data_IF_886038645113
#
_entry.id   IF_886038645113
#
_cell.length_a   1.000
_cell.length_b   1.000
_cell.length_c   1.000
_cell.angle_alpha   90.00
_cell.angle_beta   90.00
_cell.angle_gamma   90.00
#
_symmetry.space_group_name_H-M   'P 1'
#
loop_
_entity.id
_entity.type
_entity.pdbx_description
1 polymer ?
#
# COMPACT_ATOMS: atom_id res chain seq x y z
N UNK A 1 7.43 7.84 -23.46
CA UNK A 1 6.96 8.86 -22.33
C UNK A 1 7.62 8.93 -21.39
N UNK A 2 8.11 10.19 -20.63
CA UNK A 2 9.21 10.05 -19.84
C UNK A 2 8.71 8.97 -18.55
N UNK A 3 9.34 8.69 -17.50
CA UNK A 3 8.79 8.10 -16.32
C UNK A 3 8.78 8.67 -15.40
N UNK A 4 7.39 8.89 -14.67
CA UNK A 4 7.30 10.33 -13.63
C UNK A 4 8.62 10.07 -12.42
N UNK A 5 8.97 11.06 -11.90
CA UNK A 5 9.95 11.06 -10.50
C UNK A 5 8.69 11.05 -9.41
N UNK A 6 9.11 10.20 -8.43
CA UNK A 6 8.25 10.13 -6.83
C UNK A 6 8.94 11.41 -6.56
N UNK A 7 7.89 12.90 -6.19
CA UNK A 7 7.66 13.46 -5.27
C UNK A 7 6.69 13.56 -4.60
N UNK A 8 7.22 13.20 -3.39
CA UNK A 8 6.43 12.74 -2.05
C UNK A 8 5.00 11.84 -1.52
N UNK A 9 5.63 10.90 -2.50
CA UNK A 9 5.03 9.49 -2.32
C UNK A 9 5.04 9.50 -0.72
N UNK A 10 4.30 8.36 -0.55
CA UNK A 10 4.11 7.58 0.80
C UNK A 10 5.40 7.01 0.69
N UNK A 11 6.16 6.11 0.32
CA UNK A 11 7.34 5.59 0.14
C UNK A 11 8.35 6.54 -0.49
N UNK A 12 9.65 6.77 1.00
CA UNK A 12 10.51 7.46 0.79
C UNK A 12 11.51 7.01 -0.16
N UNK A 13 11.60 5.58 -0.12
CA UNK A 13 12.59 4.43 -0.82
C UNK A 13 12.42 4.66 -2.06
N UNK A 14 10.88 4.70 -2.60
CA UNK A 14 10.33 4.54 -4.15
C UNK A 14 11.21 5.97 -5.06
N UNK A 15 12.09 5.93 -6.14
CA UNK A 15 12.27 6.96 -7.18
C UNK A 15 11.28 7.29 -7.78
N UNK A 16 10.40 6.26 -8.75
CA UNK A 16 9.91 6.79 -9.27
C UNK A 16 8.20 6.07 -9.34
N UNK A 17 7.75 6.54 -10.38
CA UNK A 17 6.04 6.07 -10.08
C UNK A 17 5.45 5.64 -12.09
N UNK A 18 4.79 4.12 -12.02
CA UNK A 18 4.57 3.82 -12.98
C UNK A 18 3.49 3.56 -13.38
N UNK A 19 2.61 3.82 -14.04
CA UNK A 19 0.71 3.09 -14.18
C UNK A 19 0.66 2.80 -15.70
N UNK A 20 0.21 1.47 -15.81
CA UNK A 20 0.02 1.29 -17.38
C UNK A 20 -1.77 1.06 -17.23
N UNK A 21 -2.24 1.04 -15.99
CA UNK A 21 -3.54 1.26 -15.70
C UNK A 21 -4.39 2.54 -15.51
N UNK A 22 -4.84 2.97 -16.02
CA UNK A 22 -5.89 4.14 -15.71
C UNK A 22 -7.63 4.27 -15.72
N UNK A 23 -7.84 5.18 -14.70
CA UNK A 23 -9.35 5.32 -14.69
C UNK A 23 -9.58 4.47 -12.77
N UNK A 24 -10.94 4.48 -12.50
CA UNK A 24 -11.39 3.95 -11.41
C UNK A 24 -10.48 2.76 -10.76
N UNK A 25 -10.38 2.40 -9.43
CA UNK A 25 -10.28 1.30 -8.73
C UNK A 25 -11.28 0.33 -8.27
N UNK A 26 -11.15 -1.01 -8.59
CA UNK A 26 -12.56 -2.16 -8.42
C UNK A 26 -12.08 -1.79 -6.73
N UNK A 27 -11.23 -1.80 -6.22
CA UNK A 27 -11.25 -1.63 -4.75
C UNK A 27 -12.62 -0.87 -4.04
N UNK A 28 -12.27 0.48 -4.53
CA UNK A 28 -13.41 2.02 -4.18
C UNK A 28 -13.32 2.10 -3.10
N UNK A 29 -11.76 2.31 -2.18
CA UNK A 29 -11.96 1.88 -1.03
C UNK A 29 -12.57 3.65 -0.32
N UNK A 30 -13.18 3.64 0.53
CA UNK A 30 -13.88 5.17 0.81
C UNK A 30 -12.66 6.34 1.19
N UNK A 31 -11.22 5.69 1.51
CA UNK A 31 -10.19 6.74 1.96
C UNK A 31 -9.42 7.26 0.84
N UNK A 32 -9.33 6.53 -0.44
CA UNK A 32 -8.56 6.49 -1.58
C UNK A 32 -8.04 7.87 -1.56
N UNK A 33 -6.80 7.91 -1.93
CA UNK A 33 -6.25 9.52 -2.67
C UNK A 33 -6.65 9.90 -3.68
N UNK A 34 -6.91 9.18 -4.35
CA UNK A 34 -7.27 9.40 -6.07
C UNK A 34 -8.70 10.05 -5.93
N UNK A 35 -9.39 9.78 -5.21
CA UNK A 35 -11.05 10.73 -4.77
C UNK A 35 -10.85 12.01 -4.77
N UNK A 36 -9.90 12.72 -4.14
CA UNK A 36 -9.58 14.28 -4.20
C UNK A 36 -9.55 14.73 -5.99
N UNK A 37 -9.40 14.20 -6.67
CA UNK A 37 -9.33 14.31 -7.96
C UNK A 37 -10.73 14.33 -8.50
N UNK A 38 -11.83 13.83 -8.00
CA UNK A 38 -13.20 13.59 -7.58
C UNK A 38 -13.69 12.49 -8.86
N UNK A 39 -14.62 12.01 -9.47
CA UNK A 39 -14.96 10.82 -10.47
C UNK A 39 -13.56 10.49 -11.65
N UNK A 40 -13.41 9.08 -11.56
CA UNK A 40 -12.22 8.59 -11.88
C UNK A 40 -13.33 8.22 -13.39
N UNK A 41 -12.31 8.23 -14.86
CA UNK A 41 -12.86 7.51 -15.92
C UNK A 41 -13.18 6.11 -15.58
N UNK A 42 -14.09 5.28 -16.57
CA UNK A 42 -13.83 3.87 -16.28
C UNK A 42 -12.39 3.73 -16.45
N UNK A 43 -12.26 2.26 -15.89
CA UNK A 43 -10.66 1.55 -16.08
C UNK A 43 -10.54 0.91 -17.54
N UNK A 44 -8.99 1.65 -17.89
CA UNK A 44 -8.27 0.97 -19.20
C UNK A 44 -7.02 0.92 -19.04
N UNK A 45 -6.36 0.23 -19.90
CA UNK A 45 -5.03 0.13 -20.54
C UNK A 45 -4.43 0.88 -21.24
N UNK A 46 -3.14 1.72 -20.98
CA UNK A 46 -2.87 2.70 -21.38
C UNK A 46 -1.75 1.86 -22.35
N UNK A 47 -2.03 1.43 -23.40
CA UNK A 47 -0.83 1.09 -24.46
C UNK A 47 0.52 1.88 -24.46
N UNK A 48 0.28 3.18 -24.40
CA UNK A 48 1.36 4.11 -24.66
C UNK A 48 2.10 4.06 -23.66
N UNK A 49 1.86 3.76 -22.04
CA UNK A 49 2.74 3.44 -21.43
C UNK A 49 4.31 2.29 -21.13
N UNK A 50 3.63 1.28 -22.21
CA UNK A 50 4.62 0.74 -22.88
C UNK A 50 5.49 0.82 -23.56
N UNK A 51 5.45 2.35 -24.00
CA UNK A 51 6.67 3.16 -24.69
C UNK A 51 7.71 3.84 -23.80
N UNK A 52 7.27 3.69 -22.59
CA UNK A 52 8.09 4.78 -21.76
C UNK A 52 9.71 3.68 -21.36
N UNK A 53 10.60 4.55 -21.82
CA UNK A 53 11.57 4.09 -20.98
C UNK A 53 12.26 3.97 -19.27
N UNK A 54 12.19 2.80 -18.88
CA UNK A 54 12.23 2.83 -17.66
C UNK A 54 13.35 2.97 -16.80
N UNK A 55 14.37 3.30 -17.38
CA UNK A 55 15.99 3.36 -17.01
C UNK A 55 16.63 2.46 -16.40
N UNK A 56 17.53 2.61 -15.73
CA UNK A 56 18.03 1.34 -14.87
C UNK A 56 18.44 1.97 -13.30
N UNK A 57 18.94 0.78 -12.60
CA UNK A 57 18.79 0.94 -11.10
C UNK A 57 17.49 1.74 -10.08
N UNK A 58 16.38 2.28 -10.99
CA UNK A 58 15.61 2.74 -10.39
C UNK A 58 14.80 1.63 -9.21
N UNK A 59 14.01 2.58 -8.47
CA UNK A 59 13.21 1.64 -7.61
C UNK A 59 11.50 1.76 -8.24
N UNK A 60 11.24 1.61 -8.75
CA UNK A 60 9.63 1.77 -9.63
C UNK A 60 8.64 1.36 -8.65
N UNK A 61 7.47 2.03 -8.54
CA UNK A 61 6.10 1.77 -7.78
C UNK A 61 5.47 1.67 -8.69
N UNK A 62 5.25 0.57 -9.15
CA UNK A 62 4.19 -0.21 -10.45
C UNK A 62 2.43 0.13 -10.02
N UNK A 63 1.96 0.38 -10.86
CA UNK A 63 0.56 0.88 -10.32
C UNK A 63 0.16 1.72 -9.25
N UNK A 64 0.74 2.75 -8.91
CA UNK A 64 0.46 3.63 -7.55
C UNK A 64 -0.68 5.00 -8.06
N UNK A 65 -1.42 4.20 -8.84
CA UNK A 65 -2.82 5.04 -8.84
C UNK A 65 -3.96 3.99 -8.89
N UNK A 66 -3.97 2.93 -9.20
CA UNK A 66 -4.30 1.90 -9.28
C UNK A 66 -4.17 0.32 -8.73
N UNK A 67 -4.83 -0.70 -8.59
CA UNK A 67 -4.11 -1.60 -8.57
C UNK A 67 -4.65 -2.67 -9.60
N UNK A 68 -2.98 -3.29 -9.73
CA UNK A 68 -2.83 -3.99 -11.04
C UNK A 68 -3.35 -5.36 -10.90
N UNK A 69 -3.05 -5.77 -9.32
CA UNK A 69 -4.30 -7.19 -9.22
C UNK A 69 -5.25 -7.06 -8.85
N UNK A 70 -5.91 -5.67 -9.27
CA UNK A 70 -7.62 -6.33 -8.81
C UNK A 70 -8.43 -6.91 -9.59
N UNK A 71 -9.61 -7.63 -8.80
CA UNK A 71 -10.53 -8.62 -9.69
C UNK A 71 -10.78 -8.39 -11.06
N UNK A 72 -11.42 -7.13 -11.39
CA UNK A 72 -11.51 -7.00 -12.47
C UNK A 72 -10.35 -6.48 -14.04
N UNK A 73 -9.28 -6.49 -13.52
CA UNK A 73 -7.93 -6.42 -14.07
C UNK A 73 -7.82 -7.93 -15.49
N UNK A 74 -8.10 -7.72 -16.98
CA UNK A 74 -7.80 -8.28 -17.49
C UNK A 74 -6.11 -8.91 -17.30
N UNK A 75 -6.29 -10.35 -17.92
CA UNK A 75 -4.47 -10.97 -17.35
C UNK A 75 -3.78 -10.53 -18.54
N UNK A 76 -4.07 -10.34 -19.42
CA UNK A 76 -3.08 -9.72 -20.64
C UNK A 76 -2.46 -8.51 -20.37
N UNK A 77 -3.47 -7.62 -19.55
CA UNK A 77 -2.97 -6.25 -19.44
C UNK A 77 -1.49 -6.51 -18.14
N UNK A 78 -2.08 -7.47 -16.89
CA UNK A 78 -0.87 -7.59 -16.41
C UNK A 78 0.20 -8.26 -16.50
N UNK A 79 0.42 -9.11 -17.86
CA UNK A 79 1.89 -10.12 -18.50
C UNK A 79 1.86 -8.49 -19.17
N UNK A 80 1.15 -7.96 -20.19
CA UNK A 80 1.89 -7.08 -20.94
C UNK A 80 2.47 -5.62 -19.70
N UNK A 81 2.25 -5.78 -18.60
CA UNK A 81 2.94 -4.58 -17.54
C UNK A 81 3.74 -5.28 -17.45
N UNK A 82 3.88 -6.72 -16.96
CA UNK A 82 5.45 -7.34 -16.07
C UNK A 82 6.55 -7.52 -17.29
N UNK A 83 5.83 -7.96 -18.14
CA UNK A 83 7.17 -8.18 -19.60
C UNK A 83 7.59 -6.69 -20.32
N UNK A 84 7.16 -5.76 -19.59
CA UNK A 84 7.81 -4.54 -19.92
C UNK A 84 8.75 -4.22 -19.35
N UNK A 85 8.46 -4.24 -17.54
CA UNK A 85 9.18 -4.42 -16.32
C UNK A 85 10.22 -4.97 -16.65
N UNK A 86 10.45 -6.47 -16.94
CA UNK A 86 11.45 -7.13 -17.37
C UNK A 86 12.34 -7.12 -18.74
N UNK A 87 11.75 -6.06 -19.16
CA UNK A 87 13.28 -4.91 -20.42
C UNK A 87 13.97 -4.58 -19.62
N UNK A 88 14.62 -4.05 -18.85
CA UNK A 88 14.63 -3.26 -17.52
C UNK A 88 15.29 -3.45 -16.04
N UNK A 89 16.15 -2.88 -15.76
CA UNK A 89 17.43 -3.50 -14.56
C UNK A 89 16.76 -2.36 -13.37
N UNK A 90 15.75 -2.84 -12.94
CA UNK A 90 15.18 -1.94 -11.83
C UNK A 90 14.66 -2.73 -10.91
N UNK A 91 14.83 -2.18 -9.71
CA UNK A 91 13.65 -2.56 -8.60
C UNK A 91 12.39 -2.05 -8.56
N UNK A 92 11.28 -3.25 -8.18
CA UNK A 92 10.12 -3.00 -8.40
C UNK A 92 9.60 -3.53 -7.34
N UNK A 93 7.92 -2.16 -7.02
CA UNK A 93 7.17 -2.40 -5.79
C UNK A 93 5.82 -2.95 -6.34
N UNK A 94 5.55 -3.92 -6.42
CA UNK A 94 3.97 -4.54 -6.48
C UNK A 94 3.38 -4.15 -5.51
N UNK A 95 1.97 -3.41 -5.24
CA UNK A 95 1.15 -3.59 -4.13
C UNK A 95 0.11 -3.46 -4.44
N UNK A 96 -0.46 -4.71 -3.66
CA UNK A 96 -2.25 -4.84 -3.91
C UNK A 96 -3.06 -4.92 -3.19
N UNK A 97 -4.24 -4.78 -3.25
CA UNK A 97 -5.17 -5.58 -1.67
C UNK A 97 -5.83 -6.79 -2.28
N UNK A 98 -5.40 -7.39 -3.31
CA UNK A 98 -5.50 -8.96 -4.10
C UNK A 98 -4.50 -9.47 -4.23
N UNK A 99 -3.36 -9.62 -2.55
CA UNK A 99 -1.93 -10.34 -3.20
C UNK A 99 -2.06 -11.89 -3.61
N UNK A 100 -3.23 -12.75 -3.18
CA UNK A 100 -2.87 -13.77 -3.87
C UNK A 100 -3.22 -14.08 -5.79
N UNK A 101 -3.60 -13.20 -6.00
CA UNK A 101 -3.67 -13.04 -7.49
C UNK A 101 -2.25 -12.65 -7.63
N UNK A 102 -1.26 -11.73 -7.12
CA UNK A 102 -0.44 -11.82 -7.73
C UNK A 102 0.72 -13.15 -7.83
N UNK A 103 0.12 -14.25 -7.26
CA UNK A 103 1.05 -15.54 -7.26
C UNK A 103 0.53 -16.29 -8.43
N UNK A 104 -0.29 -15.83 -8.83
CA UNK A 104 -0.45 -16.24 -10.11
C UNK A 104 0.73 -16.09 -11.84
N UNK A 105 1.49 -14.80 -11.67
CA UNK A 105 2.40 -14.53 -12.27
C UNK A 105 3.66 -14.42 -11.59
N UNK A 106 4.75 -14.55 -12.41
CA UNK A 106 6.42 -14.46 -12.69
C UNK A 106 6.19 -13.00 -12.53
N UNK A 107 6.66 -12.42 -10.63
CA UNK A 107 7.23 -10.86 -11.38
C UNK A 107 8.72 -10.72 -11.90
N UNK A 108 9.16 -9.37 -12.33
CA UNK A 108 10.86 -9.46 -12.73
C UNK A 108 11.46 -9.89 -11.00
N UNK A 109 12.55 -10.53 -10.78
CA UNK A 109 13.40 -10.69 -10.49
C UNK A 109 13.96 -9.62 -8.72
N UNK A 110 14.09 -8.68 -9.00
CA UNK A 110 14.05 -7.86 -8.09
C UNK A 110 12.69 -6.65 -7.68
N UNK A 111 11.61 -7.57 -7.63
CA UNK A 111 10.35 -7.49 -7.02
C UNK A 111 10.35 -7.39 -5.16
N UNK A 112 9.43 -6.78 -4.92
CA UNK A 112 8.85 -6.53 -3.28
C UNK A 112 7.25 -6.42 -3.63
N UNK A 113 6.72 -7.11 -2.83
CA UNK A 113 5.53 -7.44 -3.07
C UNK A 113 5.20 -6.65 -1.45
N UNK A 114 3.83 -5.85 -2.18
CA UNK A 114 3.14 -5.11 -0.83
C UNK A 114 1.76 -5.49 -0.96
N UNK A 115 1.32 -5.52 0.37
CA UNK A 115 -0.12 -5.42 0.45
C UNK A 115 -0.31 -4.19 1.44
N UNK A 116 -2.11 -3.87 1.89
CA UNK A 116 -2.43 -2.91 2.92
C UNK A 116 -3.35 -3.93 3.98
N UNK A 117 -2.78 -3.35 5.02
CA UNK A 117 -3.43 -3.90 6.10
C UNK A 117 -3.68 -2.84 6.72
N UNK A 118 -4.74 -2.36 7.06
CA UNK A 118 -4.77 -1.11 7.62
C UNK A 118 -5.37 -1.54 9.16
N UNK A 119 -6.24 -2.27 9.58
CA UNK A 119 -6.10 -2.86 10.84
C UNK A 119 -6.64 -4.56 10.57
N UNK A 120 -6.81 -5.27 11.63
CA UNK A 120 -7.33 -6.66 11.64
C UNK A 120 -8.57 -6.60 11.71
N UNK A 121 -9.57 -5.53 12.22
CA UNK A 121 -11.14 -5.40 11.80
C UNK A 121 -11.36 -5.92 10.65
N UNK A 122 -12.77 -5.71 10.37
CA UNK A 122 -13.30 -5.51 8.93
C UNK A 122 -14.50 -4.68 8.81
N UNK A 123 -14.27 -3.39 7.97
CA UNK A 123 -15.08 -2.22 7.71
C UNK A 123 -15.08 -2.30 6.20
N UNK A 124 -16.63 -3.16 6.07
CA UNK A 124 -17.14 -3.15 4.54
C UNK A 124 -17.60 -1.44 4.44
N UNK A 125 -18.03 -0.59 4.58
CA UNK A 125 -18.45 0.62 4.23
C UNK A 125 -17.18 1.52 4.10
N UNK A 126 -15.83 0.93 4.45
CA UNK A 126 -14.78 1.59 4.59
C UNK A 126 -13.79 0.98 3.40
N UNK A 127 -13.80 -0.44 3.32
CA UNK A 127 -12.92 -1.28 2.63
C UNK A 127 -13.42 -1.55 1.06
N UNK A 128 -15.03 -1.47 1.20
CA UNK A 128 -15.83 -1.84 -0.13
C UNK A 128 -15.70 -2.95 -0.92
N UNK A 129 -14.71 -3.03 -2.15
CA UNK A 129 -14.78 -4.03 -3.05
C UNK A 129 -13.27 -5.32 -2.26
N UNK A 130 -12.60 -4.40 -1.53
CA UNK A 130 -11.64 -4.69 -1.02
C UNK A 130 -11.64 -6.55 -0.32
N UNK A 131 -10.74 -7.20 -0.41
CA UNK A 131 -10.56 -8.64 0.27
C UNK A 131 -10.05 -8.28 1.77
N UNK A 132 -10.88 -9.34 2.31
CA UNK A 132 -10.65 -8.94 3.70
C UNK A 132 -9.67 -9.09 4.19
N UNK A 133 -9.13 -8.18 5.13
CA UNK A 133 -7.47 -8.36 5.82
C UNK A 133 -6.89 -9.54 5.96
N UNK A 134 -7.74 -10.35 6.64
CA UNK A 134 -6.88 -11.82 6.80
C UNK A 134 -6.63 -12.76 5.57
N UNK A 135 -7.25 -12.19 4.56
CA UNK A 135 -7.39 -13.14 3.38
C UNK A 135 -6.20 -12.44 2.48
N UNK A 136 -5.89 -10.98 2.55
CA UNK A 136 -4.65 -9.70 1.98
C UNK A 136 -3.47 -11.10 2.84
N UNK A 137 -3.58 -10.93 4.34
CA UNK A 137 -2.18 -11.86 4.71
C UNK A 137 -2.40 -13.09 4.31
N UNK A 138 -3.10 -13.74 4.00
CA UNK A 138 -3.06 -15.19 3.60
C UNK A 138 -2.15 -15.62 2.41
N UNK A 139 -2.73 -14.68 1.27
CA UNK A 139 -2.16 -14.18 0.11
C UNK A 139 -0.75 -13.79 0.05
N UNK A 140 -0.47 -12.53 0.95
CA UNK A 140 0.73 -12.55 0.74
C UNK A 140 1.69 -13.58 1.25
N UNK A 141 1.20 -13.74 2.41
CA UNK A 141 2.15 -15.02 3.31
C UNK A 141 2.81 -15.93 2.21
N UNK A 142 1.74 -16.35 1.22
CA UNK A 142 2.40 -17.74 0.67
C UNK A 142 3.02 -17.38 -0.70
N UNK A 143 3.48 -16.03 -1.18
CA UNK A 143 4.67 -15.27 -2.08
C UNK A 143 5.74 -15.62 -1.75
N UNK A 144 6.85 -16.02 -2.84
CA UNK A 144 8.31 -16.21 -2.33
C UNK A 144 9.15 -15.12 -3.26
N UNK A 145 8.41 -13.59 -2.39
CA UNK A 145 9.18 -12.07 -2.93
C UNK A 145 9.39 -11.26 -1.29
N UNK A 146 10.23 -10.76 -1.35
CA UNK A 146 10.52 -9.95 -0.18
C UNK A 146 9.15 -9.14 0.15
N UNK A 147 8.97 -9.21 0.88
CA UNK A 147 7.42 -8.38 1.55
C UNK A 147 7.29 -6.79 2.63
N UNK A 148 6.55 -6.59 1.96
CA UNK A 148 6.30 -5.25 2.67
C UNK A 148 4.51 -5.32 3.21
N UNK A 149 4.07 -4.41 4.24
CA UNK A 149 3.21 -4.27 4.70
C UNK A 149 2.89 -2.93 4.95
N UNK A 150 1.81 -2.49 4.35
CA UNK A 150 1.84 -0.57 4.25
C UNK A 150 -0.04 -0.89 5.51
N UNK A 151 0.31 -0.51 7.09
CA UNK A 151 -0.95 0.34 7.69
C UNK A 151 -0.88 2.05 7.19
N UNK A 152 -1.35 2.05 5.91
CA UNK A 152 -1.61 3.30 5.73
C UNK A 152 -3.40 3.68 4.92
N UNK A 153 -4.59 3.96 5.84
CA UNK A 153 -4.32 4.52 6.99
C UNK A 153 -4.59 3.28 7.97
N UNK A 154 -3.74 4.10 8.86
CA UNK A 154 -4.50 3.06 10.48
C UNK A 154 -5.41 3.73 10.46
N UNK A 155 -6.00 2.40 10.91
CA UNK A 155 -7.55 2.85 11.18
C UNK A 155 -7.40 1.69 13.19
N UNK A 156 -8.64 2.05 13.50
CA UNK A 156 -8.46 1.57 14.95
C UNK A 156 -8.47 -0.43 14.50
N UNK A 157 -7.98 -1.10 15.85
CA UNK A 157 -7.20 -2.38 15.83
C UNK A 157 -6.98 -3.10 17.04
N UNK A 158 -7.06 -4.32 17.37
CA UNK A 158 -6.44 -5.38 18.46
C UNK A 158 -5.13 -5.24 18.04
N UNK A 159 -4.45 -5.03 19.00
CA UNK A 159 -2.86 -5.14 19.05
C UNK A 159 -2.55 -6.71 19.00
N UNK A 160 -2.42 -7.51 19.65
CA UNK A 160 -1.88 -8.77 19.36
C UNK A 160 -2.38 -9.49 18.21
N UNK A 161 -3.61 -9.80 18.02
CA UNK A 161 -3.85 -10.19 16.61
C UNK A 161 -3.58 -9.41 15.49
N UNK A 162 -3.51 -7.95 15.08
CA UNK A 162 -2.66 -7.27 14.74
C UNK A 162 -1.21 -7.82 13.71
N UNK A 163 -0.42 -7.62 15.56
CA UNK A 163 1.00 -8.33 15.46
C UNK A 163 0.87 -9.14 14.97
N UNK A 164 0.03 -10.61 15.45
CA UNK A 164 0.43 -11.96 14.94
C UNK A 164 -0.11 -12.36 13.10
N UNK A 165 -0.73 -11.31 12.61
CA UNK A 165 -1.38 -11.21 11.43
C UNK A 165 0.22 -11.06 10.50
N UNK A 166 0.94 -9.81 11.15
CA UNK A 166 1.88 -8.90 10.27
C UNK A 166 2.83 -9.90 10.69
N UNK A 167 3.19 -10.28 11.81
CA UNK A 167 4.39 -11.12 11.86
C UNK A 167 4.52 -12.42 11.36
N UNK A 168 3.16 -12.90 11.38
CA UNK A 168 2.54 -14.19 9.83
C UNK A 168 3.00 -14.43 8.59
N UNK A 169 3.39 -12.93 7.96
CA UNK A 169 3.92 -12.62 6.64
C UNK A 169 5.71 -12.66 6.96
N UNK A 170 5.90 -12.24 7.69
CA UNK A 170 7.47 -12.08 8.09
C UNK A 170 8.37 -11.06 7.22
N UNK A 171 7.79 -9.46 7.23
CA UNK A 171 7.94 -7.97 6.35
C UNK A 171 9.32 -7.93 6.84
N UNK A 172 9.61 -7.67 5.86
CA UNK A 172 11.33 -7.01 5.81
C UNK A 172 10.68 -5.44 5.97
N UNK A 173 10.21 -4.77 5.64
CA UNK A 173 9.45 -3.37 6.02
C UNK A 173 8.01 -3.29 6.39
N UNK A 174 7.35 -2.50 7.42
CA UNK A 174 5.92 -2.36 8.10
C UNK A 174 6.14 -0.70 7.77
N UNK A 175 5.29 -0.09 6.85
CA UNK A 175 4.86 1.08 7.20
C UNK A 175 3.66 1.64 7.61
N UNK A 176 3.76 2.19 8.47
CA UNK A 176 2.50 3.08 9.22
C UNK A 176 2.18 4.73 8.66
N UNK A 177 0.81 5.08 8.45
CA UNK A 177 0.51 6.82 7.99
C UNK A 177 -0.69 6.54 8.77
N UNK A 178 -1.21 8.02 8.91
CA UNK A 178 -2.06 8.21 9.04
C UNK A 178 -3.32 8.52 7.95
N UNK A 179 -4.59 8.48 8.10
CA UNK A 179 -5.86 9.24 7.04
C UNK A 179 -4.89 10.48 6.16
N UNK A 180 -4.59 10.87 5.31
CA UNK A 180 -4.22 11.80 4.50
C UNK A 180 -6.13 12.44 3.73
N UNK A 181 -6.44 11.82 4.01
CA UNK A 181 -7.79 11.95 3.23
C UNK A 181 -8.78 12.98 4.15
N UNK A 182 -9.94 13.06 3.82
CA UNK A 182 -10.73 14.32 4.64
C UNK A 182 -11.87 13.14 5.04
N UNK A 183 -12.15 11.56 4.97
CA UNK A 183 -12.93 10.24 5.41
C UNK A 183 -12.78 10.61 6.54
N UNK A 184 -13.38 10.54 7.51
CA UNK A 184 -13.43 10.51 8.81
C UNK A 184 -13.18 8.43 8.97
N UNK A 185 -12.16 8.63 9.58
CA UNK A 185 -12.25 7.34 9.82
C UNK A 185 -12.63 6.65 11.43
N UNK A 186 -12.66 4.95 11.62
CA UNK A 186 -12.19 5.21 13.19
C UNK A 186 -10.40 4.91 13.94
N UNK A 187 -9.99 6.13 13.85
CA UNK A 187 -8.45 5.94 14.36
C UNK A 187 -7.97 5.67 15.71
N UNK A 188 -7.30 5.00 15.81
CA UNK A 188 -6.68 4.50 16.98
C UNK A 188 -5.64 5.63 17.90
N UNK A 189 -5.89 5.33 19.40
CA UNK A 189 -5.27 6.26 19.96
C UNK A 189 -3.45 6.26 20.47
N UNK A 190 -2.82 7.52 20.30
CA UNK A 190 -1.49 7.68 20.47
C UNK A 190 -0.86 6.28 20.98
N UNK A 191 -1.29 6.10 21.93
CA UNK A 191 -0.72 4.99 23.13
C UNK A 191 -0.95 3.28 22.41
N UNK A 192 -2.12 3.55 21.41
CA UNK A 192 -1.83 1.91 20.71
C UNK A 192 -0.93 2.58 19.53
N UNK A 193 -1.11 3.14 18.62
CA UNK A 193 0.24 3.46 17.87
C UNK A 193 1.68 3.64 17.95
N UNK A 194 1.52 3.94 19.51
CA UNK A 194 2.80 3.65 19.78
C UNK A 194 3.42 2.20 20.24
N UNK A 195 2.73 1.38 21.11
CA UNK A 195 3.19 0.07 21.31
C UNK A 195 2.96 -0.29 20.01
N UNK A 196 1.77 -0.77 18.67
CA UNK A 196 1.92 -1.33 18.01
C UNK A 196 3.92 -1.12 16.68
N UNK A 197 3.52 0.28 16.74
CA UNK A 197 5.37 0.65 16.39
C UNK A 197 6.94 0.03 17.26
N UNK A 198 6.29 -0.11 18.50
CA UNK A 198 7.55 -0.77 19.70
C UNK A 198 7.49 -2.46 19.02
N UNK A 199 6.47 -2.96 18.77
CA UNK A 199 6.12 -4.18 18.82
C UNK A 199 6.46 -4.77 17.84
N UNK A 200 6.29 -3.61 16.24
CA UNK A 200 6.49 -4.26 15.49
C UNK A 200 8.18 -3.82 14.85
N UNK A 201 8.70 -2.92 15.34
CA UNK A 201 10.08 -2.78 15.00
C UNK A 201 11.15 -3.86 15.80
N UNK A 202 10.78 -5.09 16.90
CA UNK A 202 11.04 -6.16 17.40
C UNK A 202 11.54 -6.84 15.94
N UNK A 203 10.71 -6.99 15.07
CA UNK A 203 11.06 -7.89 13.69
C UNK A 203 11.04 -7.48 12.56
N UNK A 204 10.71 -6.47 12.59
CA UNK A 204 10.66 -5.68 11.08
C UNK A 204 10.94 -4.11 10.93
N UNK A 205 11.62 -3.65 10.04
CA UNK A 205 11.78 -2.15 9.75
C UNK A 205 10.43 -1.45 9.66
N UNK A 206 10.75 -0.33 10.27
CA UNK A 206 9.24 0.61 10.50
C UNK A 206 9.46 1.84 10.19
N UNK A 207 9.07 2.22 8.89
CA UNK A 207 9.19 3.22 8.34
C UNK A 207 7.76 4.20 9.02
N UNK A 208 7.49 5.11 9.03
CA UNK A 208 6.93 6.61 9.24
C UNK A 208 6.53 7.23 8.85
N UNK A 209 4.92 7.37 8.60
CA UNK A 209 4.58 8.40 7.32
C UNK A 209 3.23 9.28 7.77
N UNK A 210 3.54 10.09 7.70
CA UNK A 210 2.28 11.27 8.38
C UNK A 210 1.53 11.10 9.61
N UNK A 211 2.62 10.47 10.79
CA UNK A 211 1.76 10.32 11.60
C UNK A 211 1.53 11.66 12.86
N UNK A 212 2.50 12.62 12.56
CA UNK A 212 2.30 14.17 13.36
C UNK A 212 0.65 14.18 14.24
N UNK A 213 -0.23 14.50 13.29
CA UNK A 213 -1.53 14.43 13.59
C UNK A 213 -1.91 13.34 14.94
N UNK A 214 -1.37 12.04 14.71
CA UNK A 214 -2.01 11.61 15.57
C UNK A 214 -1.07 11.20 16.85
N UNK A 215 0.10 11.81 17.01
CA UNK A 215 1.16 11.85 17.96
C UNK A 215 1.47 12.93 18.52
N UNK A 216 0.41 13.61 18.12
CA UNK A 216 0.57 15.24 18.99
C UNK A 216 -0.82 15.58 19.83
N UNK A 217 -1.08 14.46 19.85
CA UNK A 217 -2.64 14.75 21.00
C UNK A 217 -2.27 14.40 22.43
N UNK A 218 -2.03 16.05 23.21
CA UNK A 218 -2.44 16.54 23.85
C UNK A 218 -0.74 16.28 24.91
N UNK A 219 -0.10 17.69 24.51
CA UNK A 219 0.81 18.40 25.91
C UNK A 219 0.22 19.66 25.92
N UNK A 220 -1.55 19.91 26.33
CA UNK A 220 -2.14 20.91 26.75
C UNK A 220 -3.37 20.77 27.94
N UNK A 221 -2.82 19.98 28.48
CA UNK A 221 -4.08 19.75 30.12
C UNK A 221 -3.04 19.44 30.72
N UNK A 222 -1.90 20.14 31.37
CA UNK A 222 -2.12 20.48 32.86
C UNK A 222 -0.74 21.60 33.50
N UNK A 223 -1.30 22.45 33.37
CA UNK A 223 -1.27 23.86 34.16
C UNK A 223 -1.85 24.61 34.23
N UNK A 224 -3.14 24.27 35.26
CA UNK A 224 -3.57 25.37 35.77
C UNK A 224 -4.25 24.94 37.30
N UNK A 225 -3.06 24.86 38.02
CA UNK A 225 -3.36 24.69 39.63
C UNK A 225 -2.74 25.82 40.64
N UNK A 226 -3.83 26.75 41.12
CA UNK A 226 -3.71 27.63 42.08
C UNK A 226 -2.70 28.91 42.29
#
# INVERSE_FOLDING_TARGET
MALNTSKGNMYSFVTHTWNTIKGECYHDCSYCFMKRWGSQNPIRFDEKELKTNLGKGNFIFVGSSNDLFAENIPEEWIVATINHCNKYDNKYLFQSKNPARIGQFNLPANSVVCTTIETNRWYPEVMQNSPHPKDRINGIKSLNYPKYINIEPIMEFDLEELLDMINSCQPEQVSIGANSGTVKLPEPSEKKILSLIEELSIFSSVEKSNLKRLLCTKSKQVIQIV
#
